data_IF_434139432215
#
_entry.id   IF_434139432215
#
_cell.length_a   1.000
_cell.length_b   1.000
_cell.length_c   1.000
_cell.angle_alpha   90.00
_cell.angle_beta   90.00
_cell.angle_gamma   90.00
#
_symmetry.space_group_name_H-M   'P 1'
#
loop_
_entity.id
_entity.type
_entity.pdbx_description
1 polymer ?
#
# COMPACT_ATOMS: atom_id res chain seq x y z
N UNK A 1 -0.18 42.67 -17.04
CA UNK A 1 -0.76 41.25 -15.95
C UNK A 1 0.62 40.15 -15.89
N UNK A 2 0.69 40.37 -14.23
CA UNK A 2 1.39 39.11 -13.76
C UNK A 2 1.68 37.66 -14.55
N UNK A 3 2.79 37.56 -15.13
CA UNK A 3 2.84 35.64 -15.89
C UNK A 3 2.50 35.06 -14.40
N UNK A 4 1.40 33.54 -14.72
CA UNK A 4 0.87 32.86 -13.85
C UNK A 4 2.54 32.00 -13.05
N UNK A 5 2.50 32.02 -12.16
CA UNK A 5 3.31 30.92 -11.29
C UNK A 5 4.07 29.84 -11.96
N UNK A 6 4.89 29.39 -12.40
CA UNK A 6 5.52 28.11 -12.47
C UNK A 6 4.88 27.18 -11.83
N UNK A 7 4.65 25.74 -12.31
CA UNK A 7 3.74 24.27 -12.06
C UNK A 7 4.70 24.23 -10.54
N UNK A 8 5.97 24.39 -10.37
CA UNK A 8 6.41 24.37 -8.82
C UNK A 8 5.99 25.07 -7.87
N UNK A 9 5.92 26.23 -8.32
CA UNK A 9 5.35 27.17 -6.95
C UNK A 9 4.20 27.00 -6.38
N UNK A 10 2.94 26.55 -7.78
CA UNK A 10 1.66 26.37 -7.08
C UNK A 10 1.70 25.19 -6.39
N UNK A 11 2.62 24.04 -6.35
CA UNK A 11 3.05 22.36 -6.11
C UNK A 11 3.12 22.66 -4.88
N UNK A 12 4.46 23.82 -4.36
CA UNK A 12 5.50 24.39 -3.20
C UNK A 12 4.01 24.93 -2.31
N UNK A 13 3.35 26.20 -2.88
CA UNK A 13 2.45 26.59 -2.44
C UNK A 13 0.92 25.84 -1.74
N UNK A 14 0.42 24.92 -2.28
CA UNK A 14 -0.55 23.68 -2.14
C UNK A 14 -0.07 22.80 -1.30
N UNK A 15 1.36 22.19 -1.06
CA UNK A 15 1.23 21.75 0.15
C UNK A 15 1.85 22.29 1.31
N UNK A 16 2.41 23.42 1.13
CA UNK A 16 2.60 24.76 2.15
C UNK A 16 1.03 25.01 3.28
N UNK A 17 0.14 25.14 2.63
CA UNK A 17 -1.26 25.45 2.61
C UNK A 17 -1.86 23.69 3.34
N UNK A 18 -1.87 22.95 2.78
CA UNK A 18 -2.35 21.68 3.56
C UNK A 18 -1.40 21.48 4.85
N UNK A 19 0.01 21.44 4.80
CA UNK A 19 0.93 20.77 6.17
C UNK A 19 0.34 21.99 7.24
N UNK A 20 -0.28 23.13 6.80
CA UNK A 20 -0.35 24.66 7.96
C UNK A 20 -2.13 23.63 8.17
N UNK A 21 -2.82 23.40 7.50
CA UNK A 21 -4.02 23.32 7.48
C UNK A 21 -4.35 21.89 8.76
N UNK A 22 -2.99 20.80 8.40
CA UNK A 22 -2.97 19.72 8.94
C UNK A 22 -2.68 19.73 10.43
N UNK A 23 -1.42 20.52 10.65
CA UNK A 23 -0.85 20.87 11.94
C UNK A 23 -1.69 22.00 13.21
N UNK A 24 -2.91 22.54 12.48
CA UNK A 24 -3.49 23.65 12.96
C UNK A 24 -5.11 22.85 13.61
N UNK A 25 -5.47 21.28 13.10
CA UNK A 25 -6.74 20.93 13.40
C UNK A 25 -6.55 20.27 14.63
N UNK A 26 -5.51 20.84 15.28
CA UNK A 26 -6.02 20.46 16.98
C UNK A 26 -6.57 21.38 17.49
N UNK A 27 -8.15 20.77 17.59
CA UNK A 27 -9.22 21.79 18.20
C UNK A 27 -9.64 23.20 17.68
N UNK A 28 -11.11 22.49 17.31
CA UNK A 28 -12.07 24.24 17.08
C UNK A 28 -12.98 24.30 15.97
N UNK A 29 -12.38 24.34 14.91
CA UNK A 29 -12.89 24.77 13.64
C UNK A 29 -12.58 23.27 12.42
N UNK A 30 -13.11 22.80 12.35
CA UNK A 30 -13.30 21.54 11.71
C UNK A 30 -13.92 22.00 10.23
N UNK A 31 -13.03 22.71 9.53
CA UNK A 31 -13.21 22.04 8.32
C UNK A 31 -13.46 21.15 7.48
N UNK A 32 -13.65 20.73 6.23
CA UNK A 32 -14.04 19.58 5.54
C UNK A 32 -12.99 19.30 5.26
N UNK A 33 -12.30 18.14 5.66
CA UNK A 33 -11.26 17.15 5.54
C UNK A 33 -11.29 17.01 4.50
N UNK A 34 -10.17 17.68 3.29
CA UNK A 34 -9.87 17.21 1.96
C UNK A 34 -8.69 16.36 1.91
N UNK A 35 -8.89 15.40 0.88
CA UNK A 35 -8.16 14.45 0.47
C UNK A 35 -7.39 15.21 -0.19
N UNK A 36 -5.77 15.00 -0.27
CA UNK A 36 -4.90 15.68 -0.83
C UNK A 36 -4.86 15.05 -2.26
N UNK A 37 -4.44 16.63 -3.41
CA UNK A 37 -4.73 16.06 -4.60
C UNK A 37 -3.48 15.74 -5.67
N UNK A 38 -3.15 14.57 -6.19
CA UNK A 38 -2.17 13.65 -6.35
C UNK A 38 -1.29 14.65 -7.70
N UNK A 39 -2.20 15.55 -8.15
CA UNK A 39 -1.44 16.49 -9.21
C UNK A 39 -0.35 17.31 -8.60
N UNK A 40 -0.62 17.35 -7.10
CA UNK A 40 0.30 18.84 -6.86
C UNK A 40 1.36 17.71 -6.21
N UNK A 41 1.44 16.37 -6.07
CA UNK A 41 2.44 15.54 -5.35
C UNK A 41 3.36 14.73 -6.36
N UNK A 42 2.71 14.62 -8.20
CA UNK A 42 3.38 14.18 -9.04
C UNK A 42 5.21 14.24 -9.27
N UNK A 43 5.58 13.51 -8.82
CA UNK A 43 7.22 13.70 -9.32
C UNK A 43 7.27 12.34 -10.94
N UNK A 44 8.60 12.27 -11.02
CA UNK A 44 9.03 11.33 -12.26
C UNK A 44 8.70 9.84 -11.58
N UNK A 45 8.36 8.92 -12.67
CA UNK A 45 7.78 7.63 -11.55
C UNK A 45 8.63 6.74 -11.10
N UNK A 46 10.09 7.02 -12.01
CA UNK A 46 11.42 6.31 -11.85
C UNK A 46 12.73 7.27 -10.75
N UNK A 47 12.79 6.79 -9.66
CA UNK A 47 14.13 7.14 -8.81
C UNK A 47 15.51 6.27 -8.88
N UNK A 48 16.69 6.83 -8.73
CA UNK A 48 17.65 6.34 -9.29
C UNK A 48 17.68 5.59 -7.69
N UNK A 49 17.50 4.03 -7.86
CA UNK A 49 17.19 2.95 -6.71
C UNK A 49 18.90 3.34 -5.87
N UNK A 50 19.84 3.41 -6.48
CA UNK A 50 20.76 4.04 -5.65
C UNK A 50 21.65 5.15 -5.43
N UNK A 51 20.14 6.25 -5.61
CA UNK A 51 20.70 7.18 -4.96
C UNK A 51 20.28 7.68 -3.50
N UNK A 52 20.79 7.48 -2.50
CA UNK A 52 20.58 7.48 -0.88
C UNK A 52 20.39 9.26 -0.64
N UNK A 53 20.47 9.75 -1.16
CA UNK A 53 20.30 11.18 -0.42
C UNK A 53 18.64 11.35 0.39
N UNK A 54 19.41 11.27 1.70
CA UNK A 54 18.16 11.52 3.25
C UNK A 54 17.52 10.07 3.38
N UNK A 55 18.19 8.90 2.83
CA UNK A 55 17.41 7.54 3.48
C UNK A 55 18.04 7.43 4.57
N UNK A 56 16.91 7.08 5.64
CA UNK A 56 17.33 6.79 7.22
C UNK A 56 16.56 4.96 7.56
N UNK A 57 18.02 4.48 7.60
CA UNK A 57 17.57 3.22 7.64
C UNK A 57 17.75 2.79 9.79
N UNK A 58 16.80 1.77 9.64
CA UNK A 58 17.09 1.54 10.96
C UNK A 58 18.35 0.73 11.57
N UNK A 59 19.14 0.42 12.46
CA UNK A 59 19.85 -0.97 12.65
C UNK A 59 19.81 -2.15 12.41
N UNK A 60 18.67 -2.42 13.29
CA UNK A 60 17.79 -3.82 12.91
C UNK A 60 16.76 -3.42 13.14
N UNK A 61 16.09 -4.50 12.61
CA UNK A 61 14.43 -4.54 12.93
C UNK A 61 14.17 -3.94 14.20
N UNK A 62 14.94 -4.45 15.09
CA UNK A 62 14.77 -4.34 17.11
C UNK A 62 15.16 -2.67 17.52
N UNK A 63 15.59 -1.84 16.47
CA UNK A 63 15.67 -0.24 15.95
C UNK A 63 14.76 0.30 15.85
N UNK A 64 13.25 -0.11 15.08
CA UNK A 64 12.41 0.27 14.27
C UNK A 64 11.86 0.89 14.96
N UNK A 65 11.55 2.53 14.80
CA UNK A 65 10.37 3.31 15.95
C UNK A 65 9.17 3.08 14.55
N UNK A 66 8.12 2.19 15.10
CA UNK A 66 6.91 1.50 14.21
C UNK A 66 5.88 2.68 14.75
N UNK A 67 6.20 2.96 16.14
CA UNK A 67 5.25 4.03 17.23
C UNK A 67 4.60 5.21 16.41
N UNK A 68 5.71 6.41 15.41
CA UNK A 68 5.15 7.39 14.56
C UNK A 68 4.12 6.90 13.39
N UNK A 69 4.46 5.90 13.46
CA UNK A 69 3.61 5.12 12.11
C UNK A 69 2.30 4.78 12.13
N UNK A 70 2.47 4.05 13.56
CA UNK A 70 0.49 3.48 13.84
C UNK A 70 0.09 3.51 15.32
N UNK A 71 0.29 5.06 15.69
CA UNK A 71 -0.19 5.58 16.96
C UNK A 71 -1.14 4.57 17.76
N UNK A 72 -2.23 4.70 17.10
CA UNK A 72 -3.77 3.66 18.00
C UNK A 72 -3.21 1.98 18.48
N UNK A 73 -2.06 1.44 17.89
CA UNK A 73 -1.07 0.63 18.56
C UNK A 73 -0.13 0.49 19.10
N UNK A 74 -0.10 1.70 19.47
CA UNK A 74 1.81 1.40 20.56
C UNK A 74 1.05 0.94 22.05
N UNK A 75 1.93 0.05 22.25
CA UNK A 75 1.61 -0.11 23.88
C UNK A 75 1.54 0.96 24.86
N UNK A 76 0.29 0.64 25.81
CA UNK A 76 0.35 2.10 26.64
C UNK A 76 1.24 2.08 27.70
N UNK A 77 1.94 1.09 28.74
CA UNK A 77 2.93 1.03 28.81
C UNK A 77 4.11 1.35 28.46
N UNK A 78 4.77 2.70 29.31
CA UNK A 78 6.28 3.28 28.60
C UNK A 78 7.17 2.50 29.25
N UNK A 79 7.19 1.42 29.73
CA UNK A 79 8.04 0.66 29.87
C UNK A 79 8.91 -0.30 29.39
N UNK A 80 7.23 -0.42 27.95
CA UNK A 80 7.91 -1.50 26.65
C UNK A 80 8.25 -0.26 25.54
N UNK A 81 9.65 -0.68 25.43
CA UNK A 81 10.21 0.65 24.20
C UNK A 81 11.73 -0.81 23.15
N UNK A 82 11.93 -0.48 22.74
CA UNK A 82 13.08 -1.28 21.40
C UNK A 82 14.08 -0.45 22.21
N UNK A 83 15.47 -0.98 21.19
CA UNK A 83 16.70 -1.05 21.14
C UNK A 83 17.14 0.31 20.79
N UNK A 84 16.03 1.46 20.19
CA UNK A 84 16.18 2.72 19.87
C UNK A 84 15.64 3.65 20.73
N UNK A 85 15.05 3.04 21.90
CA UNK A 85 14.31 3.60 22.98
C UNK A 85 12.69 4.41 23.04
N UNK A 86 12.50 4.04 21.62
CA UNK A 86 10.78 4.43 21.15
C UNK A 86 10.11 3.23 21.39
N UNK A 87 8.71 3.51 21.61
CA UNK A 87 7.48 2.93 22.20
C UNK A 87 7.27 1.79 21.37
N UNK A 88 7.31 0.48 21.57
CA UNK A 88 7.09 -1.01 21.08
C UNK A 88 5.27 -0.99 20.92
N UNK A 89 5.30 -1.54 19.29
CA UNK A 89 3.46 -1.52 19.75
C UNK A 89 3.00 -2.68 20.11
N UNK A 90 1.60 -2.52 19.93
CA UNK A 90 1.16 -4.16 20.48
C UNK A 90 0.80 -5.39 19.71
N UNK A 91 1.38 -5.36 18.40
CA UNK A 91 1.49 -6.35 17.24
C UNK A 91 2.42 -5.65 16.34
N UNK A 92 3.31 -6.53 15.66
CA UNK A 92 4.58 -6.65 14.44
C UNK A 92 3.38 -6.17 13.43
N UNK A 93 4.25 -5.13 12.48
CA UNK A 93 4.12 -5.46 10.83
C UNK A 93 4.60 -6.76 9.93
N UNK A 94 2.94 -6.81 9.59
CA UNK A 94 3.07 -8.20 9.18
C UNK A 94 3.04 -8.24 7.31
N UNK A 95 2.68 -6.95 7.04
CA UNK A 95 2.13 -6.43 5.44
C UNK A 95 2.76 -5.52 4.84
N UNK A 96 3.81 -5.56 3.59
CA UNK A 96 4.49 -4.74 3.24
C UNK A 96 3.96 -4.77 1.82
N UNK A 97 3.84 -3.28 1.38
CA UNK A 97 3.65 -3.00 -0.44
C UNK A 97 4.86 -2.13 -0.50
N UNK A 98 5.31 -2.96 -1.14
CA UNK A 98 6.93 -2.79 -2.33
C UNK A 98 6.76 -1.77 -3.10
N UNK A 99 7.18 -0.69 -2.95
CA UNK A 99 7.06 0.66 -4.12
C UNK A 99 5.22 0.74 -3.77
N UNK A 100 5.04 1.45 -2.80
CA UNK A 100 3.67 1.72 -3.03
C UNK A 100 2.39 2.70 -3.59
N UNK A 101 3.76 3.27 -4.07
CA UNK A 101 3.15 4.40 -5.34
C UNK A 101 2.59 5.34 -4.55
N UNK A 102 1.35 5.39 -4.94
CA UNK A 102 0.31 6.80 -3.97
C UNK A 102 -0.99 5.82 -3.45
N UNK A 103 -0.68 4.57 -2.96
CA UNK A 103 -0.85 4.36 -2.06
C UNK A 103 -1.89 3.04 -2.00
N UNK A 104 -2.55 3.20 -3.42
CA UNK A 104 -3.81 2.96 -3.36
C UNK A 104 -4.09 1.07 -3.28
N UNK A 105 -3.23 0.26 -2.83
CA UNK A 105 -2.87 -0.73 -2.50
C UNK A 105 -3.32 -1.19 -1.11
N UNK A 106 -3.00 -0.27 -0.44
CA UNK A 106 -3.06 -0.02 1.13
C UNK A 106 -4.38 0.85 1.41
N UNK A 107 -4.98 1.13 0.95
CA UNK A 107 -5.74 2.08 0.96
C UNK A 107 -7.17 1.01 0.73
N UNK A 108 -7.48 0.05 -0.06
CA UNK A 108 -8.00 -1.22 -0.75
C UNK A 108 -7.76 -2.42 0.56
N UNK A 109 -6.40 -2.49 1.03
CA UNK A 109 -6.37 -3.69 1.76
C UNK A 109 -6.18 -3.58 3.25
N UNK A 110 -6.25 -2.03 3.83
CA UNK A 110 -6.97 -1.66 5.04
C UNK A 110 -8.28 -2.81 5.59
N UNK A 111 -9.57 -2.09 5.41
CA UNK A 111 -10.42 -2.48 5.39
C UNK A 111 -10.55 -4.51 5.32
N UNK A 112 -9.92 -4.96 4.49
CA UNK A 112 -9.76 -6.69 4.48
C UNK A 112 -9.00 -7.08 5.24
N UNK A 113 -8.08 -6.64 5.98
CA UNK A 113 -7.20 -6.93 6.88
C UNK A 113 -7.02 -6.10 8.19
N UNK A 114 -8.07 -5.95 9.02
CA UNK A 114 -8.28 -4.86 9.83
C UNK A 114 -7.28 -5.30 10.97
N UNK A 115 -6.78 -6.65 11.47
CA UNK A 115 -6.19 -6.71 12.09
C UNK A 115 -4.71 -7.29 11.57
N UNK A 116 -3.85 -6.86 10.77
CA UNK A 116 -2.84 -7.08 10.42
C UNK A 116 -2.35 -5.43 9.81
N UNK A 117 -1.27 -5.11 10.34
CA UNK A 117 -0.35 -4.12 10.34
C UNK A 117 0.26 -4.07 9.09
N UNK A 118 0.08 -2.71 8.09
CA UNK A 118 0.22 -3.04 6.28
C UNK A 118 1.28 -1.65 6.38
N UNK A 119 2.48 -1.55 5.84
CA UNK A 119 2.95 -0.53 5.33
C UNK A 119 3.55 -0.53 4.55
N UNK A 120 3.46 0.73 3.74
CA UNK A 120 3.74 1.42 2.22
C UNK A 120 5.33 1.75 1.89
N UNK A 121 6.36 1.22 1.41
CA UNK A 121 7.38 1.45 1.04
C UNK A 121 7.58 2.38 0.12
N UNK A 122 8.37 3.62 -0.12
CA UNK A 122 8.26 4.21 -1.41
C UNK A 122 9.00 5.63 -1.16
N UNK A 123 10.30 5.37 -2.17
CA UNK A 123 11.29 5.67 -2.36
C UNK A 123 11.51 7.62 -2.87
N UNK A 124 10.35 7.73 -3.39
CA UNK A 124 9.76 9.75 -3.76
C UNK A 124 9.44 10.07 -2.52
N UNK A 125 10.02 11.06 -2.06
CA UNK A 125 9.40 12.07 -1.56
C UNK A 125 8.10 12.36 -1.29
N UNK A 126 7.93 13.16 -2.60
CA UNK A 126 6.06 13.92 -2.93
C UNK A 126 5.19 12.46 -3.17
N UNK A 127 5.60 12.00 -3.78
CA UNK A 127 4.81 10.40 -3.46
C UNK A 127 4.15 10.19 -1.96
N UNK A 128 5.51 9.35 -1.18
CA UNK A 128 5.48 9.00 0.11
C UNK A 128 4.75 10.49 0.96
N UNK A 129 5.02 11.72 0.86
CA UNK A 129 3.80 12.95 1.46
C UNK A 129 2.70 12.92 0.86
N UNK A 130 2.06 12.19 -0.23
CA UNK A 130 0.69 12.52 -0.74
C UNK A 130 0.19 11.23 -0.40
N UNK A 131 1.10 10.07 0.38
CA UNK A 131 0.15 8.76 0.75
C UNK A 131 -0.17 8.74 2.16
N UNK A 132 1.34 10.14 3.39
CA UNK A 132 1.02 10.07 4.37
C UNK A 132 -0.18 11.07 4.89
N UNK A 133 -0.34 11.90 4.18
CA UNK A 133 -1.51 13.27 4.31
C UNK A 133 -2.55 12.42 3.71
N UNK A 134 -2.67 11.59 2.73
CA UNK A 134 -4.15 10.56 2.61
C UNK A 134 -4.62 9.64 3.70
N UNK A 135 -3.82 9.10 4.36
CA UNK A 135 -3.81 8.18 5.63
C UNK A 135 -4.15 8.96 6.27
N UNK A 136 -3.62 9.71 6.66
CA UNK A 136 -3.84 11.00 7.64
C UNK A 136 -5.06 11.21 7.55
N UNK A 137 -5.77 12.18 6.56
CA UNK A 137 -7.16 12.73 5.89
C UNK A 137 -8.09 11.66 6.12
N UNK A 138 -7.93 10.17 5.81
CA UNK A 138 -9.07 9.14 6.01
C UNK A 138 -9.27 8.44 7.52
N UNK A 139 -7.69 8.22 8.18
CA UNK A 139 -8.06 8.35 9.72
C UNK A 139 -9.25 9.42 10.32
N UNK A 140 -8.79 10.75 10.45
CA UNK A 140 -9.28 11.80 10.67
C UNK A 140 -10.77 11.97 10.50
N UNK A 141 -11.08 11.16 9.22
CA UNK A 141 -12.56 11.06 8.48
C UNK A 141 -13.14 10.13 9.53
N UNK A 142 -12.83 8.82 9.70
CA UNK A 142 -13.18 7.74 10.58
C UNK A 142 -13.81 8.13 11.46
N UNK A 143 -12.81 9.10 12.33
CA UNK A 143 -12.68 9.09 13.96
C UNK A 143 -14.08 9.79 13.86
N UNK A 144 -14.54 11.06 13.10
CA UNK A 144 -15.45 11.67 12.70
C UNK A 144 -16.84 10.93 12.57
N UNK A 145 -16.74 9.66 11.77
CA UNK A 145 -17.81 9.18 11.50
C UNK A 145 -18.41 8.57 13.09
N UNK A 146 -17.27 7.90 13.54
CA UNK A 146 -17.85 7.19 14.67
C UNK A 146 -18.30 7.92 16.04
N UNK A 147 -17.44 9.36 15.82
CA UNK A 147 -18.04 10.24 16.77
C UNK A 147 -19.58 10.62 16.70
N UNK A 148 -19.95 11.17 15.40
CA UNK A 148 -21.24 10.74 14.52
C UNK A 148 -22.33 9.83 15.06
N UNK A 149 -21.78 8.69 14.86
CA UNK A 149 -22.33 7.81 15.32
C UNK A 149 -22.85 7.33 16.94
N UNK A 150 -21.62 7.42 17.28
CA UNK A 150 -21.83 7.56 19.39
C UNK A 150 -22.73 8.50 19.26
N UNK A 151 -22.91 10.03 19.17
CA UNK A 151 -23.41 11.02 19.94
C UNK A 151 -25.61 10.48 18.96
N UNK A 152 -24.94 10.10 17.94
CA UNK A 152 -27.04 9.85 17.89
C UNK A 152 -26.97 8.08 18.46
N UNK A 153 -26.36 7.27 18.49
CA UNK A 153 -26.70 6.29 19.63
C UNK A 153 -27.38 7.10 20.93
N UNK A 154 -26.32 7.87 21.71
CA UNK A 154 -26.58 8.66 22.89
C UNK A 154 -28.14 8.64 22.92
N UNK A 155 -28.30 9.82 21.84
CA UNK A 155 -29.58 11.04 21.52
C UNK A 155 -30.71 9.79 22.11
N UNK A 156 -30.42 8.48 20.58
CA UNK A 156 -31.68 7.63 20.53
C UNK A 156 -32.40 6.82 21.97
N UNK A 157 -31.21 6.65 22.83
CA UNK A 157 -31.01 6.16 24.60
C UNK A 157 -32.09 6.85 25.87
N UNK A 158 -32.59 8.13 25.47
CA UNK A 158 -33.01 9.34 26.26
C UNK A 158 -34.86 8.19 26.20
N UNK A 159 -35.13 8.05 27.32
CA UNK A 159 -36.62 7.75 27.36
C UNK A 159 -37.61 8.45 27.34
N UNK A 160 -38.01 9.02 26.11
CA UNK A 160 -39.00 9.93 25.96
C UNK A 160 -40.14 9.07 26.54
N UNK A 161 -41.02 9.15 27.53
CA UNK A 161 -42.12 9.06 27.76
C UNK A 161 -42.61 9.84 26.90
N UNK A 162 -43.41 9.83 26.03
CA UNK A 162 -44.37 10.54 25.07
C UNK A 162 -45.59 10.00 23.65
N UNK A 163 -46.60 9.50 24.70
CA UNK A 163 -47.76 8.95 23.70
C UNK A 163 -47.55 9.22 22.11
N UNK A 164 -48.06 8.61 21.34
CA UNK A 164 -48.78 8.38 19.99
C UNK A 164 -49.79 9.48 19.79
N UNK A 165 -49.60 9.95 18.69
CA UNK A 165 -50.47 10.54 17.57
C UNK A 165 -50.28 10.50 16.34
N UNK A 166 -50.71 9.29 15.87
CA UNK A 166 -50.48 9.15 14.33
C UNK A 166 -51.59 9.72 13.43
N UNK A 167 -51.02 10.66 12.52
CA UNK A 167 -52.27 11.46 11.65
C UNK A 167 -51.30 11.64 10.14
N UNK A 168 -52.28 10.31 9.39
CA UNK A 168 -51.30 10.58 7.67
C UNK A 168 -52.32 11.64 7.01
N UNK A 169 -51.20 12.10 5.84
CA UNK A 169 -51.28 12.40 4.55
C UNK A 169 -50.42 11.94 3.53
N UNK A 170 -50.70 11.06 2.86
CA UNK A 170 -49.90 10.63 1.60
C UNK A 170 -50.15 11.95 0.70
N UNK A 171 -49.29 12.28 0.44
CA UNK A 171 -48.82 13.20 -1.42
C UNK A 171 -47.67 13.09 -2.15
N UNK A 172 -48.25 12.12 -2.88
CA UNK A 172 -47.09 12.96 -4.11
C UNK A 172 -46.34 13.62 -4.60
N UNK A 173 -44.62 13.26 -4.99
CA UNK A 173 -43.82 13.59 -5.74
C UNK A 173 -43.87 12.47 -6.87
N UNK A 174 -44.28 12.76 -8.57
CA UNK A 174 -44.40 12.35 -9.58
C UNK A 174 -43.11 12.93 -10.04
N UNK A 175 -41.96 12.90 -11.10
CA UNK A 175 -42.00 13.40 -12.48
C UNK A 175 -40.67 14.96 -12.19
N UNK A 176 -39.67 14.80 -13.09
CA UNK A 176 -38.96 14.52 -14.08
C UNK A 176 -38.18 16.06 -13.90
N UNK A 177 -36.67 14.68 -14.83
CA UNK A 177 -36.04 15.62 -16.54
C UNK A 177 -34.45 15.16 -16.31
N UNK A 178 -34.52 14.75 -17.01
CA UNK A 178 -32.66 14.64 -17.93
C UNK A 178 -32.35 15.82 -17.82
N UNK A 179 -30.38 15.81 -17.78
CA UNK A 179 -29.47 16.33 -18.59
C UNK A 179 -28.29 15.81 -18.71
N UNK A 180 -27.90 15.36 -19.75
CA UNK A 180 -26.62 14.73 -20.05
C UNK A 180 -25.48 15.82 -20.01
N UNK A 181 -24.27 15.43 -19.38
CA UNK A 181 -23.28 16.36 -19.77
C UNK A 181 -22.08 15.64 -18.91
N UNK A 182 -20.38 15.93 -19.00
CA UNK A 182 -19.55 15.06 -19.53
C UNK A 182 -19.05 14.17 -19.03
N UNK A 183 -17.79 13.38 -19.16
CA UNK A 183 -17.08 12.45 -18.73
C UNK A 183 -16.22 13.07 -17.44
N UNK A 184 -15.88 12.44 -16.30
CA UNK A 184 -15.83 12.76 -14.92
C UNK A 184 -13.86 12.74 -15.39
N UNK A 185 -13.32 13.61 -15.45
CA UNK A 185 -11.78 13.78 -15.15
C UNK A 185 -11.52 12.98 -13.91
N UNK A 186 -11.13 12.10 -14.06
CA UNK A 186 -10.13 10.92 -13.27
C UNK A 186 -9.36 11.40 -12.09
N UNK A 187 -10.00 12.07 -11.40
CA UNK A 187 -9.13 12.56 -9.94
C UNK A 187 -9.94 12.60 -8.65
N UNK A 188 -11.32 12.35 -9.07
CA UNK A 188 -12.33 12.07 -7.61
C UNK A 188 -12.28 10.33 -6.68
N UNK A 189 -11.06 10.78 -5.57
CA UNK A 189 -10.85 9.42 -5.25
C UNK A 189 -12.40 9.93 -3.68
N UNK A 190 -13.51 9.30 -4.19
CA UNK A 190 -14.46 9.36 -3.12
C UNK A 190 -14.08 8.82 -1.73
N UNK A 191 -13.76 9.79 -0.91
CA UNK A 191 -14.01 9.37 0.97
C UNK A 191 -15.18 8.49 1.29
N UNK A 192 -15.07 7.45 1.91
CA UNK A 192 -15.73 6.68 2.27
C UNK A 192 -16.88 7.69 3.31
N UNK A 193 -18.29 7.05 3.36
CA UNK A 193 -18.88 7.63 3.72
C UNK A 193 -19.83 6.99 5.43
N UNK A 194 -18.74 5.95 5.05
CA UNK A 194 -19.27 4.55 6.28
C UNK A 194 -18.48 4.38 6.77
N UNK A 195 -18.44 3.84 8.13
CA UNK A 195 -17.53 3.38 9.05
C UNK A 195 -16.77 2.11 8.22
N UNK A 196 -15.39 1.80 8.18
CA UNK A 196 -14.89 0.71 7.91
C UNK A 196 -13.91 0.01 9.06
N UNK A 197 -13.62 -1.15 8.56
CA UNK A 197 -12.90 -2.23 9.58
C UNK A 197 -11.43 -1.53 9.63
N UNK A 198 -11.17 -1.38 11.16
CA UNK A 198 -9.88 -0.92 11.08
C UNK A 198 -9.46 0.50 11.26
N UNK A 199 -10.29 1.47 10.55
CA UNK A 199 -10.43 2.95 10.18
C UNK A 199 -9.11 3.12 9.95
N UNK A 200 -8.50 2.71 8.87
CA UNK A 200 -7.05 2.62 8.43
C UNK A 200 -6.05 3.16 9.15
N UNK A 201 -6.27 2.92 10.73
CA UNK A 201 -4.92 2.79 11.72
C UNK A 201 -4.38 1.86 11.58
N UNK A 202 -4.44 0.52 10.53
CA UNK A 202 -3.30 -0.31 10.25
C UNK A 202 -2.47 -0.39 9.72
N UNK A 203 -2.67 0.95 8.57
CA UNK A 203 -2.07 1.64 7.28
C UNK A 203 -0.91 2.37 7.44
N UNK A 204 0.29 2.27 7.25
CA UNK A 204 1.06 3.90 6.77
C UNK A 204 2.07 3.49 5.80
N UNK A 205 2.68 4.65 5.53
CA UNK A 205 3.74 4.51 4.74
C UNK A 205 5.43 5.06 5.22
N UNK A 206 6.48 4.51 4.58
CA UNK A 206 7.95 5.33 5.24
C UNK A 206 9.00 5.08 3.94
N UNK A 207 9.29 5.88 4.22
CA UNK A 207 10.58 6.01 3.18
C UNK A 207 11.56 5.31 3.20
N UNK A 208 11.68 4.53 1.97
CA UNK A 208 12.84 3.57 1.55
C UNK A 208 13.40 3.35 0.42
N UNK A 209 14.39 2.70 -0.47
CA UNK A 209 14.75 1.88 -1.04
C UNK A 209 15.01 0.10 -0.32
N UNK A 210 14.11 -0.23 -1.06
CA UNK A 210 13.61 -1.78 -0.61
C UNK A 210 14.69 -2.77 -1.30
N UNK A 211 15.32 -1.94 -2.17
CA UNK A 211 16.86 -2.48 -2.85
C UNK A 211 17.98 -2.69 -1.94
N UNK A 212 17.80 -1.74 -0.58
CA UNK A 212 19.02 -1.97 0.38
C UNK A 212 18.28 -1.69 1.74
N UNK A 213 18.97 -2.80 2.48
CA UNK A 213 18.39 -3.46 3.63
C UNK A 213 17.42 -3.56 4.06
N UNK A 214 16.45 -4.09 3.20
CA UNK A 214 15.05 -4.79 3.62
C UNK A 214 14.76 -5.34 4.84
N UNK A 215 16.04 -6.16 5.04
CA UNK A 215 16.26 -6.83 6.19
C UNK A 215 16.30 -5.97 7.92
N UNK A 216 16.80 -4.87 7.36
CA UNK A 216 16.83 -3.79 8.82
C UNK A 216 15.69 -3.47 9.16
N UNK A 217 14.43 -3.77 8.24
CA UNK A 217 12.85 -2.89 8.71
C UNK A 217 12.27 -4.15 9.65
N UNK A 218 12.16 -5.41 8.87
CA UNK A 218 11.85 -6.90 9.50
C UNK A 218 13.02 -7.83 9.99
N UNK A 219 12.33 -8.21 10.52
CA UNK A 219 13.04 -9.77 11.44
C UNK A 219 12.60 -10.95 10.46
N UNK A 220 13.33 -12.03 11.00
CA UNK A 220 13.16 -13.58 10.32
C UNK A 220 11.66 -13.29 10.71
N UNK A 221 11.02 -14.00 9.51
CA UNK A 221 9.53 -14.47 9.33
C UNK A 221 8.53 -13.49 10.18
N UNK A 222 9.18 -12.15 10.23
CA UNK A 222 8.16 -11.46 10.31
C UNK A 222 6.99 -10.74 9.68
N UNK A 223 6.94 -11.25 8.45
CA UNK A 223 5.85 -11.05 7.27
C UNK A 223 5.25 -12.00 7.11
N UNK A 224 3.85 -11.83 6.91
CA UNK A 224 3.07 -12.68 6.21
C UNK A 224 2.53 -12.29 4.60
N UNK A 225 2.98 -11.25 4.40
CA UNK A 225 2.75 -11.01 2.80
C UNK A 225 3.32 -9.64 2.38
N UNK A 226 4.11 -9.63 1.30
CA UNK A 226 4.68 -9.05 0.59
C UNK A 226 4.20 -8.65 -0.89
N UNK A 227 3.77 -7.48 -1.04
CA UNK A 227 3.32 -7.12 -2.22
C UNK A 227 4.51 -6.02 -3.25
N UNK A 228 4.62 -6.88 -4.21
CA UNK A 228 5.62 -5.61 -5.98
C UNK A 228 4.60 -5.90 -6.62
N UNK A 229 3.68 -4.53 -6.72
CA UNK A 229 2.76 -4.13 -8.00
C UNK A 229 3.44 -2.98 -8.85
N UNK A 230 3.28 -3.36 -9.93
CA UNK A 230 3.60 -2.66 -10.97
C UNK A 230 5.08 -2.52 -10.73
N UNK A 231 6.30 -2.88 -10.58
CA UNK A 231 7.58 -2.76 -10.82
C UNK A 231 8.13 -2.05 -11.63
N UNK A 232 9.31 -1.20 -12.24
CA UNK A 232 10.21 -0.84 -13.46
C UNK A 232 10.44 -2.17 -14.04
N UNK A 233 10.55 -2.34 -14.98
CA UNK A 233 10.84 -3.44 -15.55
C UNK A 233 11.98 -3.13 -16.24
N UNK A 234 12.24 -1.88 -16.28
CA UNK A 234 13.67 -1.61 -16.32
C UNK A 234 14.60 -2.32 -17.96
N UNK A 235 13.43 -2.06 -19.10
CA UNK A 235 13.82 -2.93 -20.45
C UNK A 235 15.62 -2.82 -21.04
N UNK A 236 16.02 -2.04 -20.72
CA UNK A 236 17.72 -2.33 -21.23
C UNK A 236 18.26 -3.03 -20.51
N UNK A 237 18.90 -3.80 -20.99
CA UNK A 237 19.64 -5.44 -20.41
C UNK A 237 20.70 -4.62 -19.67
N UNK A 238 21.17 -3.26 -19.56
CA UNK A 238 22.31 -2.79 -18.62
C UNK A 238 21.56 -2.23 -17.31
N UNK A 239 20.33 -2.31 -17.19
CA UNK A 239 19.57 -1.74 -16.29
C UNK A 239 18.83 -2.72 -15.66
N UNK A 240 18.87 -4.33 -15.98
CA UNK A 240 18.30 -5.15 -15.18
C UNK A 240 18.89 -5.73 -13.77
N UNK A 241 20.32 -4.99 -13.66
CA UNK A 241 20.25 -5.37 -12.18
C UNK A 241 19.64 -4.62 -11.29
N UNK A 242 18.54 -3.55 -11.36
CA UNK A 242 17.82 -2.44 -11.45
C UNK A 242 16.72 -3.23 -10.68
N UNK A 243 16.45 -3.77 -11.30
CA UNK A 243 14.83 -4.93 -11.49
C UNK A 243 14.66 -5.69 -10.08
N UNK A 244 13.87 -5.13 -9.40
CA UNK A 244 13.48 -5.43 -7.94
C UNK A 244 13.16 -7.02 -7.35
N UNK A 245 12.84 -7.70 -8.81
CA UNK A 245 13.17 -9.40 -9.06
C UNK A 245 14.37 -9.57 -8.99
N UNK A 246 15.59 -10.45 -8.27
CA UNK A 246 16.14 -10.78 -8.32
C UNK A 246 16.99 -11.91 -7.19
N UNK A 247 17.77 -12.63 -7.38
CA UNK A 247 18.03 -13.63 -6.83
C UNK A 247 18.32 -13.60 -5.37
N UNK A 248 19.35 -12.36 -5.37
CA UNK A 248 19.80 -12.15 -3.96
C UNK A 248 18.58 -11.32 -2.88
N UNK A 249 17.63 -10.38 -3.96
CA UNK A 249 16.31 -9.67 -3.25
C UNK A 249 15.52 -11.08 -2.98
N UNK A 250 14.95 -11.67 -3.68
CA UNK A 250 14.33 -12.99 -3.76
C UNK A 250 14.27 -13.65 -1.64
N UNK A 251 15.61 -14.03 -1.66
CA UNK A 251 16.40 -14.17 -0.79
C UNK A 251 16.48 -13.40 0.80
N UNK A 252 16.27 -12.65 0.50
CA UNK A 252 15.77 -11.31 1.51
C UNK A 252 14.58 -11.25 1.99
N UNK A 253 13.71 -11.21 1.21
CA UNK A 253 12.02 -11.47 0.88
C UNK A 253 11.69 -12.16 1.94
N UNK A 254 12.69 -13.83 1.05
CA UNK A 254 12.25 -15.46 1.93
C UNK A 254 12.44 -14.92 3.38
N UNK A 255 13.62 -14.54 3.89
CA UNK A 255 14.16 -14.15 5.27
C UNK A 255 13.12 -13.53 6.18
N UNK A 256 12.82 -12.67 5.60
CA UNK A 256 11.56 -11.54 6.05
C UNK A 256 10.06 -12.17 6.30
N UNK A 257 9.95 -13.50 5.21
CA UNK A 257 8.29 -13.82 4.84
C UNK A 257 8.56 -15.04 5.90
N UNK A 258 7.30 -15.21 6.75
CA UNK A 258 7.23 -16.79 7.40
C UNK A 258 6.95 -17.91 6.40
N UNK A 259 7.18 -19.02 7.04
CA UNK A 259 6.30 -20.14 6.20
C UNK A 259 5.07 -20.26 6.10
N UNK A 260 4.61 -20.25 4.78
CA UNK A 260 2.94 -20.06 4.22
C UNK A 260 2.82 -18.72 3.69
N UNK A 261 3.60 -17.76 4.05
CA UNK A 261 4.07 -16.39 3.75
C UNK A 261 3.38 -15.95 1.95
N UNK A 262 2.97 -15.14 1.83
CA UNK A 262 2.48 -15.38 0.68
C UNK A 262 3.56 -14.04 -0.13
N UNK A 263 4.15 -13.94 -1.18
CA UNK A 263 4.71 -13.06 -2.07
C UNK A 263 3.85 -12.66 -3.44
N UNK A 264 2.94 -11.68 -3.32
CA UNK A 264 1.81 -11.04 -4.49
C UNK A 264 2.95 -10.13 -5.73
N UNK A 265 3.19 -10.54 -6.59
CA UNK A 265 3.13 -9.91 -7.98
C UNK A 265 2.36 -9.58 -8.69
N UNK A 266 2.31 -8.32 -9.76
CA UNK A 266 1.87 -8.42 -10.74
C UNK A 266 2.59 -7.30 -11.88
N UNK A 267 2.25 -7.30 -12.95
CA UNK A 267 2.71 -6.68 -14.14
C UNK A 267 2.01 -5.73 -15.43
N UNK A 268 2.16 -5.38 -15.96
CA UNK A 268 1.32 -5.53 -17.44
C UNK A 268 2.60 -5.59 -18.36
N UNK A 269 3.91 -5.57 -18.38
CA UNK A 269 4.77 -6.37 -19.09
C UNK A 269 4.98 -7.86 -19.00
N UNK A 270 4.37 -8.64 -20.21
CA UNK A 270 5.02 -10.01 -20.36
C UNK A 270 6.29 -10.62 -20.21
N UNK A 271 7.35 -10.09 -20.83
CA UNK A 271 8.15 -10.18 -20.59
C UNK A 271 8.66 -10.12 -19.55
N UNK A 272 8.57 -8.91 -18.60
CA UNK A 272 9.03 -9.03 -17.05
C UNK A 272 8.03 -9.78 -16.23
N UNK A 273 6.89 -10.36 -16.60
CA UNK A 273 6.42 -11.53 -16.10
C UNK A 273 7.49 -12.58 -16.02
N UNK A 274 7.48 -12.91 -17.14
CA UNK A 274 8.41 -14.64 -17.27
C UNK A 274 9.59 -13.86 -16.78
N UNK A 275 10.48 -12.88 -16.59
CA UNK A 275 11.33 -12.63 -15.40
C UNK A 275 11.14 -13.08 -13.95
N UNK A 276 10.39 -12.41 -13.90
CA UNK A 276 9.96 -12.99 -12.62
C UNK A 276 9.33 -14.57 -12.49
N UNK A 277 8.39 -15.23 -13.05
CA UNK A 277 8.49 -16.86 -13.42
C UNK A 277 9.91 -17.30 -13.29
N UNK A 278 10.65 -17.17 -13.70
CA UNK A 278 12.24 -17.79 -14.20
C UNK A 278 13.13 -17.24 -12.79
N UNK A 279 12.89 -16.57 -12.15
CA UNK A 279 13.56 -16.04 -10.89
C UNK A 279 13.05 -16.92 -9.51
N UNK A 280 11.52 -17.43 -9.81
CA UNK A 280 11.22 -17.88 -9.12
C UNK A 280 11.38 -19.25 -9.40
N UNK A 281 11.95 -19.81 -10.20
CA UNK A 281 12.33 -21.29 -10.85
C UNK A 281 11.05 -22.00 -11.57
N UNK A 282 9.66 -21.31 -12.06
CA UNK A 282 8.86 -21.93 -12.64
C UNK A 282 9.20 -21.76 -14.01
N UNK A 283 9.17 -23.24 -14.68
CA UNK A 283 9.51 -23.11 -15.89
C UNK A 283 8.38 -22.97 -17.21
N UNK A 284 8.78 -22.23 -18.17
CA UNK A 284 7.42 -21.57 -19.05
C UNK A 284 8.02 -23.03 -20.18
N UNK A 285 7.25 -22.95 -21.27
CA UNK A 285 7.05 -23.95 -21.90
C UNK A 285 7.69 -23.67 -22.81
N UNK A 286 8.20 -24.58 -23.78
CA UNK A 286 9.35 -24.34 -24.49
C UNK A 286 9.07 -23.44 -26.12
N UNK A 287 8.01 -22.93 -25.81
CA UNK A 287 7.70 -22.08 -26.96
C UNK A 287 7.66 -20.49 -26.80
N UNK A 288 7.93 -20.53 -25.58
CA UNK A 288 7.81 -19.11 -24.39
C UNK A 288 9.34 -18.54 -24.60
N UNK A 289 10.46 -19.93 -24.61
CA UNK A 289 11.57 -19.21 -24.52
C UNK A 289 12.13 -18.27 -25.36
N UNK A 290 11.64 -17.23 -25.24
CA UNK A 290 12.68 -15.93 -25.94
C UNK A 290 13.99 -15.89 -25.65
N UNK A 291 15.00 -15.90 -26.79
CA UNK A 291 16.73 -16.13 -26.34
C UNK A 291 17.40 -15.34 -25.59
N UNK A 292 16.98 -15.02 -24.61
CA UNK A 292 17.26 -14.35 -23.15
C UNK A 292 18.16 -15.35 -22.40
N UNK A 293 19.15 -16.23 -22.71
CA UNK A 293 19.52 -17.07 -21.94
C UNK A 293 19.81 -16.71 -20.66
N UNK A 294 19.80 -16.75 -19.97
CA UNK A 294 20.11 -16.78 -18.28
C UNK A 294 20.74 -16.28 -18.13
N UNK A 295 21.75 -15.04 -17.85
CA UNK A 295 22.79 -14.82 -17.26
C UNK A 295 23.17 -14.70 -15.86
N UNK A 296 22.22 -15.82 -15.21
CA UNK A 296 22.65 -15.67 -13.68
C UNK A 296 23.68 -16.90 -13.96
N UNK A 297 25.56 -16.09 -13.24
CA UNK A 297 26.73 -16.71 -13.46
C UNK A 297 26.69 -18.37 -13.04
N UNK A 298 25.18 -18.95 -12.61
CA UNK A 298 25.67 -19.73 -11.53
C UNK A 298 24.45 -20.49 -11.96
N UNK A 299 24.11 -21.64 -12.38
CA UNK A 299 22.60 -23.02 -12.61
C UNK A 299 22.83 -23.04 -11.65
N UNK A 300 23.50 -23.35 -10.55
CA UNK A 300 23.24 -23.48 -9.01
C UNK A 300 22.76 -22.95 -8.41
N UNK A 301 22.91 -21.10 -8.64
CA UNK A 301 22.34 -19.97 -7.51
C UNK A 301 20.54 -19.91 -7.98
N UNK A 302 20.18 -20.64 -8.49
CA UNK A 302 18.65 -20.94 -9.26
C UNK A 302 18.00 -22.09 -8.56
N UNK A 303 19.15 -22.98 -7.64
CA UNK A 303 18.21 -23.98 -6.76
C UNK A 303 18.09 -23.25 -5.53
N UNK A 304 18.85 -22.39 -4.79
CA UNK A 304 18.43 -22.35 -3.76
C UNK A 304 16.83 -21.18 -3.38
N UNK A 305 16.65 -20.44 -4.61
CA UNK A 305 15.10 -19.80 -4.82
C UNK A 305 14.17 -20.67 -4.61
N UNK A 306 14.35 -21.84 -5.66
CA UNK A 306 13.51 -23.17 -5.93
C UNK A 306 12.92 -23.56 -4.59
N UNK A 307 14.06 -23.61 -3.74
CA UNK A 307 13.43 -24.40 -2.10
C UNK A 307 12.91 -23.38 -1.13
N UNK A 308 12.89 -22.36 -1.68
CA UNK A 308 12.34 -21.04 -0.55
C UNK A 308 10.91 -20.76 -0.76
N UNK A 309 10.62 -20.99 -1.74
CA UNK A 309 9.18 -20.71 -2.92
C UNK A 309 8.24 -21.89 -3.44
N UNK A 310 7.30 -21.21 -3.77
CA UNK A 310 6.16 -22.52 -4.52
C UNK A 310 5.04 -21.98 -5.46
N UNK A 311 5.25 -21.81 -6.47
CA UNK A 311 4.21 -21.13 -7.06
C UNK A 311 2.81 -21.65 -6.45
N UNK A 312 1.92 -20.47 -6.21
CA UNK A 312 0.27 -20.63 -5.63
C UNK A 312 -0.60 -21.13 -7.52
N UNK A 313 -1.75 -21.94 -6.53
CA UNK A 313 -2.59 -22.56 -7.87
C UNK A 313 -3.30 -21.53 -8.44
N UNK A 314 -3.60 -21.23 -9.73
CA UNK A 314 -4.52 -20.26 -10.39
C UNK A 314 -6.04 -20.57 -9.67
N UNK A 315 -6.21 -21.98 -9.08
CA UNK A 315 -7.73 -21.93 -8.57
C UNK A 315 -7.67 -21.22 -7.03
N UNK A 316 -6.35 -20.77 -6.30
CA UNK A 316 -6.07 -20.52 -5.45
C UNK A 316 -6.03 -19.25 -5.70
N UNK A 317 -5.34 -18.07 -6.78
CA UNK A 317 -5.55 -16.95 -6.79
C UNK A 317 -7.04 -16.48 -6.95
N UNK A 318 -7.76 -17.39 -7.40
CA UNK A 318 -9.19 -16.47 -7.99
C UNK A 318 -9.79 -16.35 -6.80
N UNK A 319 -9.65 -17.33 -5.75
CA UNK A 319 -10.45 -17.25 -4.70
C UNK A 319 -9.51 -16.13 -3.18
N UNK A 320 -8.22 -15.28 -3.71
CA UNK A 320 -7.74 -14.50 -2.64
C UNK A 320 -8.50 -13.21 -3.21
N UNK A 321 -8.84 -12.63 -2.33
CA UNK A 321 -9.19 -11.22 -2.03
C UNK A 321 -8.14 -10.27 -2.24
N UNK A 322 -6.71 -10.82 -1.51
CA UNK A 322 -5.77 -10.15 -1.61
C UNK A 322 -5.81 -9.22 -3.56
N UNK A 323 -5.67 -10.60 -4.17
CA UNK A 323 -5.18 -11.15 -5.83
C UNK A 323 -6.83 -9.50 -6.52
N UNK A 324 -7.58 -10.02 -5.56
CA UNK A 324 -8.19 -8.77 -6.72
C UNK A 324 -8.19 -7.10 -6.14
N UNK A 325 -7.85 -7.26 -4.62
CA UNK A 325 -7.62 -5.65 -4.54
C UNK A 325 -6.48 -5.30 -5.10
N UNK A 326 -5.55 -6.39 -5.16
CA UNK A 326 -4.09 -5.83 -5.97
C UNK A 326 -4.02 -5.28 -7.47
N UNK A 327 -5.40 -6.35 -8.13
CA UNK A 327 -5.44 -5.82 -9.73
C UNK A 327 -6.32 -4.60 -9.86
N UNK A 328 -7.07 -4.12 -9.07
CA UNK A 328 -8.38 -2.88 -8.91
C UNK A 328 -7.98 -1.59 -7.84
N UNK A 329 -6.99 -1.71 -7.03
CA UNK A 329 -7.13 -0.43 -6.43
C UNK A 329 -6.01 0.37 -6.37
N UNK A 330 -5.03 -0.39 -7.23
CA UNK A 330 -3.79 0.26 -7.44
C UNK A 330 -3.97 1.62 -8.46
N UNK A 331 -2.99 2.48 -8.86
CA UNK A 331 -3.79 3.21 -9.81
C UNK A 331 -2.55 2.92 -11.56
N UNK A 332 -1.90 2.26 -11.14
CA UNK A 332 -1.14 1.42 -12.42
C UNK A 332 -1.96 0.42 -12.98
N UNK A 333 -2.41 -0.21 -11.91
CA UNK A 333 -4.15 -1.10 -11.86
C UNK A 333 -5.27 -0.27 -12.97
N UNK A 334 -5.32 0.55 -12.54
CA UNK A 334 -6.76 1.30 -12.84
C UNK A 334 -6.20 2.25 -14.46
N UNK A 335 -5.15 2.53 -14.71
CA UNK A 335 -4.81 3.06 -16.39
C UNK A 335 -4.19 1.80 -17.03
N UNK A 336 -4.20 0.59 -16.50
CA UNK A 336 -3.89 -0.88 -17.29
C UNK A 336 -5.36 -0.86 -17.58
N UNK A 337 -6.24 -1.22 -16.89
CA UNK A 337 -7.75 -1.34 -17.33
C UNK A 337 -8.42 -0.52 -18.22
N UNK A 338 -8.03 0.98 -18.06
CA UNK A 338 -8.64 1.84 -18.50
C UNK A 338 -8.45 1.98 -19.63
N UNK A 339 -6.85 1.28 -20.36
CA UNK A 339 -6.00 1.05 -21.96
C UNK A 339 -6.65 -0.30 -22.09
N UNK A 340 -7.31 -1.41 -21.09
CA UNK A 340 -7.39 -2.41 -22.10
C UNK A 340 -6.26 -3.37 -22.09
N UNK A 341 -5.28 -3.10 -21.39
CA UNK A 341 -3.91 -4.14 -21.13
C UNK A 341 -3.90 -4.91 -20.25
N UNK A 342 -3.25 -5.88 -20.37
CA UNK A 342 -3.40 -7.49 -19.40
C UNK A 342 -2.66 -6.90 -18.34
N UNK A 343 -3.17 -7.83 -17.21
CA UNK A 343 -2.45 -7.81 -16.16
C UNK A 343 -2.06 -9.70 -15.74
N UNK A 344 -0.66 -9.33 -15.74
CA UNK A 344 -0.06 -10.97 -15.69
C UNK A 344 -0.06 -10.55 -13.92
N UNK A 345 -0.36 -12.23 -13.04
CA UNK A 345 -0.56 -12.20 -11.87
C UNK A 345 0.90 -13.04 -11.42
N UNK A 346 1.89 -12.97 -10.43
CA UNK A 346 2.28 -13.93 -9.92
C UNK A 346 2.30 -14.32 -8.29
N UNK A 347 2.14 -15.09 -7.77
CA UNK A 347 1.88 -15.43 -6.11
C UNK A 347 3.11 -16.69 -5.81
N UNK A 348 3.29 -16.31 -5.11
CA UNK A 348 4.35 -17.21 -4.52
C UNK A 348 4.38 -17.46 -2.96
N UNK A 349 3.98 -18.95 -2.44
CA UNK A 349 4.24 -19.33 -1.15
C UNK A 349 5.46 -19.08 -0.57
N UNK A 350 5.77 -19.07 0.73
CA UNK A 350 7.18 -19.54 0.96
C UNK A 350 7.14 -20.87 1.59
N UNK A 351 8.29 -21.80 1.39
CA UNK A 351 7.79 -23.38 1.75
C UNK A 351 8.41 -22.84 3.07
N UNK A 352 8.83 -23.65 4.20
CA UNK A 352 8.85 -24.38 5.47
C UNK A 352 10.94 -24.41 5.15
N UNK A 353 11.68 -23.91 6.01
CA UNK A 353 13.01 -23.85 5.96
C UNK A 353 13.60 -25.23 5.64
N UNK A 354 14.40 -25.64 4.64
CA UNK A 354 14.95 -26.93 4.63
C UNK A 354 15.60 -27.17 6.37
N UNK A 355 15.52 -28.23 6.65
CA UNK A 355 15.90 -29.19 7.71
C UNK A 355 17.52 -29.11 7.57
N UNK A 356 18.37 -27.94 8.45
CA UNK A 356 19.52 -27.98 8.11
C UNK A 356 20.49 -29.48 9.32
N UNK A 357 20.96 -30.51 8.32
CA UNK A 357 21.70 -31.40 9.32
C UNK A 357 22.11 -31.09 10.38
N UNK A 358 22.09 -31.29 11.36
CA UNK A 358 22.81 -30.96 12.88
C UNK A 358 24.04 -31.29 12.78
#
# INVERSE_FOLDING_TARGET
MTPPPPKRQKRDEYRKATAEATSQSGASDVAEIKLPKKKYYRQRAHANPFSDHHLKYPLSPAHMDWSSHYPAFVNPDPSHINLAGARRLLKDVEVVDIGCGFGGLLIGLAPLLPESLIVGMEIRVSVLEYVTTRIQALRAQQQKLRAATATATAASETPSQQQAQIDGKQANANAAADAASPAPSTDTEHMPTTLVPGSYENISAIRSNTMKFFPNFFARHQLSKIFICFPDPHFKARKHKARIISETLNAEYAYALRPGGLLYTITDVEEYHHWILRHFGVELGAEEESEEKSTSPNANANAGVRELFERVSEEELEKDECVRVMKEATEEGKKVARNKGNKYVAVFRRKTDPEWPA
#
